data_IF_076680623304
#
_entry.id   IF_076680623304
#
_cell.length_a   1.000
_cell.length_b   1.000
_cell.length_c   1.000
_cell.angle_alpha   90.00
_cell.angle_beta   90.00
_cell.angle_gamma   90.00
#
_symmetry.space_group_name_H-M   'P 1'
#
loop_
_entity.id
_entity.type
_entity.pdbx_description
1 polymer ?
#
# COMPACT_ATOMS: atom_id res chain seq x y z
N UNK A 1 -24.35 5.04 -5.19
CA UNK A 1 -23.03 4.13 -6.18
C UNK A 1 -22.98 5.21 -7.43
N UNK A 2 -21.45 5.31 -7.69
CA UNK A 2 -20.89 6.28 -8.38
C UNK A 2 -21.54 5.79 -10.17
N UNK A 3 -21.89 5.27 -10.50
CA UNK A 3 -22.19 5.07 -12.07
C UNK A 3 -21.17 4.75 -13.30
N UNK A 4 -20.09 4.52 -12.53
CA UNK A 4 -18.56 4.27 -13.16
C UNK A 4 -18.51 3.32 -13.28
N UNK A 5 -17.67 2.47 -14.05
CA UNK A 5 -17.47 0.79 -14.33
C UNK A 5 -16.74 0.09 -13.01
N UNK A 6 -16.74 -0.98 -12.58
CA UNK A 6 -16.14 -1.83 -11.64
C UNK A 6 -14.34 -1.82 -12.15
N UNK A 7 -13.73 -2.50 -11.41
CA UNK A 7 -12.26 -2.83 -11.70
C UNK A 7 -12.46 -3.71 -12.79
N UNK A 8 -12.79 -4.74 -13.13
CA UNK A 8 -13.10 -5.60 -13.67
C UNK A 8 -13.52 -5.89 -14.70
N UNK A 9 -14.60 -4.64 -15.18
CA UNK A 9 -15.02 -4.31 -16.49
C UNK A 9 -14.00 -3.33 -17.30
N UNK A 10 -12.99 -2.41 -16.49
CA UNK A 10 -12.11 -1.47 -17.19
C UNK A 10 -10.87 -2.22 -17.52
N UNK A 11 -10.37 -3.30 -16.68
CA UNK A 11 -9.52 -4.41 -17.20
C UNK A 11 -9.65 -4.85 -18.27
N UNK A 12 -10.88 -5.61 -18.42
CA UNK A 12 -11.13 -6.38 -19.42
C UNK A 12 -11.26 -5.87 -21.00
N UNK A 13 -12.18 -4.18 -20.37
CA UNK A 13 -12.12 -3.11 -22.06
C UNK A 13 -10.74 -2.76 -22.18
N UNK A 14 -10.27 -2.62 -20.89
CA UNK A 14 -8.50 -2.07 -21.63
C UNK A 14 -7.60 -2.86 -22.38
N UNK A 15 -7.59 -4.32 -21.79
CA UNK A 15 -7.08 -5.68 -22.51
C UNK A 15 -7.69 -5.89 -24.26
N UNK A 16 -8.86 -5.66 -24.29
CA UNK A 16 -9.67 -6.02 -25.58
C UNK A 16 -9.13 -4.59 -26.35
N UNK A 17 -9.21 -3.28 -26.12
CA UNK A 17 -8.41 -1.87 -26.82
C UNK A 17 -6.74 -2.50 -27.00
N UNK A 18 -6.23 -2.84 -26.28
CA UNK A 18 -4.89 -3.21 -26.17
C UNK A 18 -4.67 -3.83 -27.49
N UNK A 19 -4.97 -5.28 -27.18
CA UNK A 19 -5.52 -6.75 -27.99
C UNK A 19 -5.83 -6.15 -29.71
N UNK A 20 -6.65 -5.04 -29.91
CA UNK A 20 -7.21 -4.68 -31.29
C UNK A 20 -5.81 -4.21 -31.78
N UNK A 21 -4.98 -3.36 -31.55
CA UNK A 21 -3.36 -3.22 -32.20
C UNK A 21 -3.87 -1.68 -32.64
N UNK A 22 -5.28 -1.13 -32.23
CA UNK A 22 -4.93 0.58 -33.19
C UNK A 22 -4.03 0.72 -32.97
N UNK A 23 -3.58 1.92 -34.41
CA UNK A 23 -2.63 2.63 -34.56
C UNK A 23 -2.75 4.20 -33.38
N UNK A 24 -3.66 3.90 -32.62
CA UNK A 24 -4.22 4.79 -31.40
C UNK A 24 -3.05 5.16 -30.51
N UNK A 25 -3.07 6.44 -29.41
CA UNK A 25 -2.62 6.70 -28.44
C UNK A 25 -3.77 6.64 -27.52
N UNK A 26 -3.42 6.00 -26.08
CA UNK A 26 -4.69 5.52 -25.23
C UNK A 26 -3.36 5.76 -24.02
N UNK A 27 -4.17 6.93 -23.19
CA UNK A 27 -3.96 6.93 -21.97
C UNK A 27 -4.62 6.02 -20.63
N UNK A 28 -3.57 5.38 -19.75
CA UNK A 28 -4.14 4.84 -18.89
C UNK A 28 -3.68 5.99 -17.68
N UNK A 29 -4.30 6.22 -16.80
CA UNK A 29 -4.79 7.23 -15.87
C UNK A 29 -5.08 6.86 -14.57
N UNK A 30 -4.48 6.65 -13.44
CA UNK A 30 -4.74 6.01 -11.86
C UNK A 30 -4.84 7.43 -11.02
N UNK A 31 -6.08 7.57 -10.26
CA UNK A 31 -6.34 8.65 -9.82
C UNK A 31 -6.84 8.18 -8.36
N UNK A 32 -6.42 9.13 -7.42
CA UNK A 32 -6.72 8.92 -5.43
C UNK A 32 -6.98 10.20 -5.62
N UNK A 33 -7.84 10.06 -3.95
CA UNK A 33 -8.64 11.34 -3.09
C UNK A 33 -7.83 11.21 -2.48
N UNK A 34 -6.52 12.48 -2.11
CA UNK A 34 -5.48 13.09 -1.36
C UNK A 34 -6.68 12.90 -0.14
N UNK A 35 -6.27 12.61 1.35
CA UNK A 35 -6.51 12.55 2.70
C UNK A 35 -8.06 12.15 2.86
N UNK A 36 -8.13 11.23 1.71
CA UNK A 36 -9.99 11.13 1.86
C UNK A 36 -10.27 10.05 3.19
N UNK A 37 -9.41 9.60 4.18
CA UNK A 37 -9.50 9.07 5.10
C UNK A 37 -9.84 10.44 6.41
N UNK A 38 -8.64 11.39 6.01
CA UNK A 38 -9.27 12.65 6.93
C UNK A 38 -10.58 13.44 6.73
N UNK A 39 -11.06 13.13 5.46
CA UNK A 39 -12.20 13.75 4.99
C UNK A 39 -13.36 12.71 5.65
N UNK A 40 -13.45 11.74 5.34
CA UNK A 40 -14.22 10.65 6.12
C UNK A 40 -14.29 10.91 7.97
N UNK A 41 -13.05 11.14 8.82
CA UNK A 41 -12.66 11.05 9.81
C UNK A 41 -13.33 12.51 10.45
N UNK A 42 -13.40 13.49 9.82
CA UNK A 42 -13.72 15.22 10.11
C UNK A 42 -15.06 15.54 9.08
N UNK A 43 -15.78 15.18 8.34
CA UNK A 43 -16.83 15.21 7.66
C UNK A 43 -17.95 13.95 7.69
N UNK A 44 -17.47 12.94 7.96
CA UNK A 44 -18.39 11.62 7.86
C UNK A 44 -18.19 11.08 6.88
N UNK A 45 -19.44 9.51 6.71
CA UNK A 45 -18.58 8.63 5.49
C UNK A 45 -19.82 9.24 4.59
N UNK A 46 -21.00 9.97 4.98
CA UNK A 46 -21.58 9.89 3.51
C UNK A 46 -21.54 11.50 2.77
N UNK A 47 -20.33 12.40 3.87
CA UNK A 47 -19.92 13.07 3.09
C UNK A 47 -18.33 12.85 2.25
N UNK A 48 -17.88 11.78 2.54
CA UNK A 48 -16.55 10.98 1.39
C UNK A 48 -17.67 10.30 0.75
N UNK A 49 -18.66 9.93 1.09
CA UNK A 49 -19.59 8.88 -0.21
C UNK A 49 -20.24 10.39 -1.46
N UNK A 50 -20.38 11.42 -1.07
CA UNK A 50 -21.08 12.66 -1.51
C UNK A 50 -19.62 12.86 -2.78
N UNK A 51 -18.15 13.17 -1.67
CA UNK A 51 -16.73 13.65 -2.50
C UNK A 51 -16.90 12.87 -3.82
N UNK A 52 -16.78 11.28 -3.17
CA UNK A 52 -16.48 9.91 -4.60
C UNK A 52 -18.08 10.38 -5.84
N UNK A 53 -19.20 11.06 -5.25
CA UNK A 53 -20.02 10.96 -6.20
C UNK A 53 -19.44 11.59 -7.16
N UNK A 54 -19.49 13.09 -6.52
CA UNK A 54 -19.22 14.48 -7.47
C UNK A 54 -17.66 13.73 -8.34
N UNK A 55 -16.69 13.55 -7.54
CA UNK A 55 -15.48 12.89 -8.54
C UNK A 55 -16.29 11.92 -9.77
N UNK A 56 -16.88 11.21 -9.58
CA UNK A 56 -17.01 10.60 -10.86
C UNK A 56 -18.31 11.28 -11.69
N UNK A 57 -19.41 11.99 -11.42
CA UNK A 57 -19.72 13.30 -12.11
C UNK A 57 -18.63 13.74 -12.90
N UNK A 58 -17.80 14.89 -12.45
CA UNK A 58 -16.56 15.48 -12.94
C UNK A 58 -15.85 14.61 -14.11
N UNK A 59 -15.45 13.49 -13.66
CA UNK A 59 -14.69 12.27 -14.41
C UNK A 59 -15.82 11.96 -16.04
N UNK A 60 -16.86 11.74 -15.44
CA UNK A 60 -17.34 11.36 -16.59
C UNK A 60 -18.13 12.53 -17.62
N UNK A 61 -18.75 13.75 -17.21
CA UNK A 61 -18.82 14.86 -17.99
C UNK A 61 -17.06 15.55 -18.92
N UNK A 62 -15.84 15.60 -17.74
CA UNK A 62 -14.79 15.93 -18.78
C UNK A 62 -14.31 15.21 -20.09
N UNK A 63 -14.84 13.61 -19.32
CA UNK A 63 -13.92 12.21 -20.67
C UNK A 63 -15.21 12.30 -21.42
N UNK A 64 -16.62 12.74 -21.39
CA UNK A 64 -17.39 13.15 -22.63
C UNK A 64 -17.24 11.93 -24.05
N UNK A 65 -17.44 10.66 -23.71
CA UNK A 65 -17.10 9.48 -24.54
C UNK A 65 -15.90 9.53 -25.15
N UNK A 66 -14.47 9.86 -24.62
CA UNK A 66 -13.58 9.87 -25.07
C UNK A 66 -12.44 8.68 -24.74
N UNK A 67 -13.27 7.40 -23.93
CA UNK A 67 -13.30 6.41 -23.73
C UNK A 67 -13.72 6.22 -22.09
N UNK A 68 -13.39 5.19 -21.32
CA UNK A 68 -13.96 4.44 -19.96
C UNK A 68 -13.59 5.06 -18.78
N UNK A 69 -14.66 5.18 -17.78
CA UNK A 69 -13.76 5.37 -16.20
C UNK A 69 -14.22 4.66 -15.51
N UNK A 70 -13.64 3.97 -14.41
CA UNK A 70 -13.87 2.81 -13.42
C UNK A 70 -13.63 3.63 -11.84
N UNK A 71 -14.40 2.99 -11.10
CA UNK A 71 -13.59 3.12 -9.66
C UNK A 71 -13.44 1.68 -9.13
N UNK A 72 -12.08 1.77 -8.83
CA UNK A 72 -11.11 0.78 -8.68
C UNK A 72 -11.50 0.09 -7.38
N UNK A 73 -11.58 0.98 -5.86
CA UNK A 73 -12.19 0.82 -4.62
C UNK A 73 -12.27 2.45 -3.91
N UNK A 74 -12.43 2.10 -2.89
CA UNK A 74 -12.13 2.84 -1.84
C UNK A 74 -12.29 4.60 -2.29
N UNK A 75 -11.46 4.90 -3.01
CA UNK A 75 -11.01 6.42 -2.92
C UNK A 75 -10.35 6.43 -4.54
N UNK A 76 -10.30 5.07 -5.01
CA UNK A 76 -9.08 5.33 -6.65
C UNK A 76 -9.75 4.97 -7.49
N UNK A 77 -10.05 5.77 -8.61
CA UNK A 77 -10.34 6.11 -10.15
C UNK A 77 -9.49 5.65 -11.00
N UNK A 78 -10.02 5.39 -12.27
CA UNK A 78 -9.60 5.08 -13.47
C UNK A 78 -10.06 5.70 -14.43
N UNK A 79 -9.24 5.77 -15.36
CA UNK A 79 -9.80 5.89 -16.83
C UNK A 79 -8.49 5.65 -17.99
N UNK A 80 -9.24 4.72 -18.81
CA UNK A 80 -8.35 4.11 -20.02
C UNK A 80 -9.25 5.23 -21.27
N UNK A 81 -8.45 6.10 -22.11
CA UNK A 81 -8.89 6.93 -22.95
C UNK A 81 -8.40 6.42 -24.66
N UNK A 82 -9.58 6.75 -25.19
CA UNK A 82 -9.79 6.03 -26.82
C UNK A 82 -9.54 7.01 -27.61
N UNK A 83 -10.01 9.02 -27.19
CA UNK A 83 -9.95 9.67 -28.39
C UNK A 83 -9.19 10.95 -27.69
N UNK A 84 -7.91 10.53 -26.79
CA UNK A 84 -7.21 12.05 -26.48
C UNK A 84 -5.80 12.05 -27.60
N UNK A 85 -6.20 13.57 -28.31
CA UNK A 85 -5.08 13.58 -29.03
C UNK A 85 -3.43 13.99 -28.72
N UNK A 86 -3.25 14.33 -27.96
CA UNK A 86 -1.99 14.64 -27.54
C UNK A 86 -1.94 14.96 -26.33
N UNK A 87 -0.81 15.00 -25.50
CA UNK A 87 -0.09 14.96 -23.94
C UNK A 87 -1.12 16.58 -24.19
N UNK A 88 -1.09 17.18 -24.69
CA UNK A 88 -1.29 18.87 -24.43
C UNK A 88 -2.91 18.56 -24.06
N UNK A 89 -3.65 18.22 -24.66
CA UNK A 89 -5.14 17.74 -24.87
C UNK A 89 -5.22 16.99 -23.50
N UNK A 90 -4.54 16.13 -22.88
CA UNK A 90 -4.42 15.50 -22.08
C UNK A 90 -4.49 16.36 -21.18
N UNK A 91 -3.41 16.81 -20.55
CA UNK A 91 -2.66 18.60 -19.85
C UNK A 91 -4.12 18.68 -19.81
N UNK A 92 -4.85 19.32 -20.70
CA UNK A 92 -5.81 20.11 -20.42
C UNK A 92 -6.86 19.41 -19.32
N UNK A 93 -7.32 18.07 -20.48
CA UNK A 93 -8.33 17.26 -19.61
C UNK A 93 -8.50 17.41 -17.85
N UNK A 94 -6.76 17.07 -17.42
CA UNK A 94 -6.87 16.76 -15.98
C UNK A 94 -6.63 17.82 -15.27
N UNK A 95 -5.93 19.06 -15.76
CA UNK A 95 -6.34 20.31 -15.44
C UNK A 95 -7.78 21.12 -14.58
N UNK A 96 -8.10 20.74 -15.91
CA UNK A 96 -10.26 21.21 -15.75
C UNK A 96 -10.24 20.29 -15.30
N UNK A 97 -10.46 19.03 -14.96
CA UNK A 97 -11.25 18.19 -13.94
C UNK A 97 -10.97 18.39 -12.30
N UNK A 98 -9.26 18.91 -11.99
CA UNK A 98 -8.21 19.52 -10.82
C UNK A 98 -9.44 20.72 -10.20
N UNK A 99 -9.45 21.23 -11.26
CA UNK A 99 -10.36 23.12 -11.15
C UNK A 99 -11.42 22.69 -10.83
N UNK A 100 -12.28 22.21 -11.04
CA UNK A 100 -13.78 21.50 -11.25
C UNK A 100 -13.89 20.86 -9.55
N UNK A 101 -13.23 20.21 -9.52
CA UNK A 101 -13.30 19.41 -7.69
C UNK A 101 -12.82 20.10 -6.90
N UNK A 102 -12.07 21.30 -7.07
CA UNK A 102 -11.51 22.28 -6.20
C UNK A 102 -12.64 23.33 -6.09
N UNK A 103 -13.61 24.04 -6.81
CA UNK A 103 -14.41 24.47 -6.69
C UNK A 103 -15.61 23.90 -6.47
N UNK A 104 -15.47 22.78 -6.76
CA UNK A 104 -16.93 22.18 -5.78
C UNK A 104 -17.37 21.52 -4.45
N UNK A 105 -16.04 22.01 -4.02
CA UNK A 105 -16.00 21.97 -2.56
C UNK A 105 -14.97 23.15 -1.67
N UNK A 106 -14.82 24.32 -2.14
CA UNK A 106 -14.35 25.20 -2.01
C UNK A 106 -15.07 26.07 -0.53
N UNK A 107 -16.46 26.01 -0.98
CA UNK A 107 -17.44 26.81 -0.11
C UNK A 107 -17.23 25.46 1.31
N UNK A 108 -17.40 24.31 1.52
CA UNK A 108 -17.27 23.57 2.43
C UNK A 108 -16.61 22.74 3.03
N UNK A 109 -15.34 23.12 2.93
CA UNK A 109 -14.31 22.70 3.12
C UNK A 109 -13.60 23.73 3.65
N UNK A 110 -12.92 24.08 4.88
CA UNK A 110 -12.47 25.19 5.19
C UNK A 110 -10.70 24.91 5.53
N UNK A 111 -10.36 23.54 5.38
CA UNK A 111 -8.72 23.63 5.77
C UNK A 111 -8.00 23.18 4.59
N UNK A 112 -8.39 22.28 4.05
CA UNK A 112 -7.50 21.73 3.16
C UNK A 112 -8.14 21.28 1.51
N UNK A 113 -9.46 21.63 1.15
CA UNK A 113 -10.07 21.38 0.07
C UNK A 113 -9.89 19.80 -0.46
N UNK A 114 -10.73 19.57 -1.36
CA UNK A 114 -11.28 17.91 -1.75
C UNK A 114 -9.96 18.04 -3.18
N UNK A 115 -8.52 16.94 -2.96
CA UNK A 115 -7.75 17.38 -4.01
C UNK A 115 -7.54 15.96 -4.69
N UNK A 116 -6.57 15.74 -5.85
CA UNK A 116 -6.62 14.21 -6.76
C UNK A 116 -4.75 14.21 -7.15
N UNK A 117 -4.42 13.32 -6.46
CA UNK A 117 -2.93 12.44 -6.84
C UNK A 117 -2.96 12.03 -8.28
N UNK A 118 -2.30 11.92 -9.35
CA UNK A 118 -2.78 11.13 -10.48
C UNK A 118 -1.50 10.86 -11.14
N UNK A 119 -1.57 9.39 -11.35
CA UNK A 119 -0.38 8.85 -12.83
C UNK A 119 -0.75 8.50 -14.14
N UNK A 120 0.04 8.69 -15.12
CA UNK A 120 -0.18 8.32 -16.51
C UNK A 120 0.63 7.47 -16.93
N UNK A 121 -0.01 6.82 -17.82
CA UNK A 121 0.87 6.06 -18.66
C UNK A 121 0.16 6.26 -19.66
N UNK A 122 1.26 5.96 -21.39
CA UNK A 122 0.93 6.16 -22.77
C UNK A 122 0.99 4.43 -23.36
N UNK A 123 -0.06 4.15 -23.74
CA UNK A 123 -0.37 3.01 -24.63
C UNK A 123 0.09 3.51 -26.03
N UNK A 124 0.80 2.94 -26.76
CA UNK A 124 2.13 2.08 -26.94
C UNK A 124 3.71 2.02 -26.19
N UNK A 125 3.89 3.45 -26.04
CA UNK A 125 4.58 4.03 -25.55
C UNK A 125 5.74 3.53 -24.22
N UNK A 126 4.89 3.74 -23.24
CA UNK A 126 5.25 2.84 -22.32
C UNK A 126 4.99 1.98 -21.43
N UNK A 127 4.00 0.63 -22.81
CA UNK A 127 3.70 -0.70 -22.29
C UNK A 127 3.11 -1.15 -23.27
N UNK A 128 3.09 -2.24 -23.90
CA UNK A 128 2.42 -2.90 -24.74
C UNK A 128 1.47 -3.62 -23.96
N UNK A 129 1.38 -4.15 -22.94
CA UNK A 129 0.08 -4.79 -22.15
C UNK A 129 -0.57 -4.08 -21.20
N UNK A 130 -1.37 -4.68 -20.68
CA UNK A 130 -2.26 -3.91 -19.32
C UNK A 130 -0.96 -3.85 -18.36
N UNK A 131 -0.57 -5.25 -17.92
CA UNK A 131 0.30 -4.97 -16.72
C UNK A 131 1.25 -3.89 -16.40
N UNK A 132 2.45 -3.57 -17.67
CA UNK A 132 2.90 -3.08 -18.06
C UNK A 132 2.64 -1.19 -17.49
N UNK A 133 1.83 -0.93 -18.08
CA UNK A 133 0.72 0.33 -18.23
C UNK A 133 0.50 0.55 -16.92
N UNK A 134 -0.30 -0.18 -16.21
CA UNK A 134 -0.86 -0.20 -15.07
C UNK A 134 0.69 0.26 -14.00
N UNK A 135 1.52 -0.69 -14.12
CA UNK A 135 2.37 -0.16 -13.44
C UNK A 135 3.48 1.00 -13.05
N UNK A 136 3.15 1.24 -14.85
CA UNK A 136 4.13 2.76 -14.48
C UNK A 136 3.42 3.85 -14.44
N UNK A 137 1.41 3.95 -14.89
CA UNK A 137 0.51 4.43 -13.92
C UNK A 137 0.69 4.48 -12.32
N UNK A 138 0.89 3.70 -12.14
CA UNK A 138 0.72 3.86 -10.46
C UNK A 138 2.23 4.13 -9.90
N UNK A 139 2.73 3.79 -10.19
CA UNK A 139 4.27 4.75 -10.21
C UNK A 139 4.55 5.69 -10.59
N UNK A 140 3.80 6.79 -11.46
CA UNK A 140 3.81 8.26 -11.26
C UNK A 140 2.59 8.58 -10.46
N UNK A 141 1.67 7.80 -9.91
CA UNK A 141 0.46 8.24 -9.04
C UNK A 141 1.06 8.20 -7.78
N UNK A 142 2.13 7.15 -7.40
CA UNK A 142 3.12 7.68 -6.17
C UNK A 142 3.61 8.87 -6.34
N UNK A 143 4.73 9.27 -7.30
CA UNK A 143 5.27 10.38 -7.04
C UNK A 143 4.40 11.36 -7.36
N UNK A 144 3.38 11.66 -7.43
CA UNK A 144 2.67 12.46 -7.26
C UNK A 144 1.76 12.64 -5.74
N UNK A 145 1.49 11.60 -4.95
CA UNK A 145 1.66 11.78 -3.50
C UNK A 145 2.60 11.96 -2.60
N UNK A 146 3.93 11.34 -3.05
CA UNK A 146 5.50 12.06 -2.16
C UNK A 146 5.69 13.31 -2.60
N UNK A 147 6.02 13.80 -3.75
CA UNK A 147 5.71 15.78 -4.13
C UNK A 147 4.75 16.18 -3.35
N UNK A 148 3.85 15.94 -2.74
CA UNK A 148 3.11 16.87 -2.00
C UNK A 148 1.69 16.84 -2.67
N UNK A 149 1.23 15.86 -3.06
CA UNK A 149 -0.34 15.97 -3.80
C UNK A 149 -0.57 16.65 -4.54
N UNK A 150 -1.96 16.91 -4.99
CA UNK A 150 -2.55 17.72 -6.07
C UNK A 150 -1.99 17.57 -7.17
N UNK A 151 -1.77 16.70 -7.70
CA UNK A 151 -0.65 17.09 -9.43
C UNK A 151 -0.70 15.47 -10.26
N UNK A 152 -0.62 15.91 -11.19
CA UNK A 152 -0.77 14.39 -11.71
C UNK A 152 0.63 14.42 -12.87
N UNK A 153 1.09 13.24 -12.78
CA UNK A 153 3.04 12.88 -13.47
C UNK A 153 2.24 11.83 -14.68
N UNK A 154 3.10 12.29 -15.52
CA UNK A 154 3.02 11.62 -16.88
C UNK A 154 4.13 10.75 -16.71
N UNK A 155 4.23 9.31 -17.23
CA UNK A 155 5.50 8.87 -16.79
C UNK A 155 6.33 9.49 -18.16
N UNK A 156 7.55 9.19 -17.48
CA UNK A 156 8.59 9.68 -18.55
C UNK A 156 10.00 8.67 -18.28
N UNK A 157 10.35 7.78 -18.86
CA UNK A 157 11.36 7.18 -19.15
C UNK A 157 12.79 7.33 -18.41
N UNK A 158 13.31 8.69 -19.31
CA UNK A 158 14.27 8.94 -18.64
C UNK A 158 14.70 9.71 -17.25
N UNK A 159 13.46 9.96 -17.25
CA UNK A 159 12.89 10.70 -15.26
C UNK A 159 12.53 9.69 -13.98
N UNK A 160 12.38 8.25 -14.98
CA UNK A 160 10.95 7.26 -13.91
C UNK A 160 11.61 6.30 -14.18
N UNK A 161 12.53 6.01 -15.45
CA UNK A 161 12.73 4.12 -15.76
C UNK A 161 14.20 4.03 -14.32
N UNK A 162 15.24 4.99 -14.05
CA UNK A 162 15.96 4.41 -12.95
C UNK A 162 15.10 4.06 -12.07
N UNK A 163 14.63 4.56 -11.77
CA UNK A 163 13.64 4.08 -9.83
C UNK A 163 12.68 2.64 -10.14
N UNK A 164 13.33 1.89 -11.34
CA UNK A 164 12.99 0.36 -11.28
C UNK A 164 13.23 -0.51 -10.26
N UNK A 165 14.46 -0.23 -9.68
CA UNK A 165 14.22 -1.17 -8.13
C UNK A 165 13.74 -0.81 -6.83
N UNK A 166 12.70 -0.19 -7.12
CA UNK A 166 11.07 -0.22 -6.11
C UNK A 166 10.26 -0.29 -6.67
N UNK A 167 10.28 -1.71 -7.22
CA UNK A 167 9.35 -3.06 -7.27
C UNK A 167 8.02 -3.09 -6.36
N UNK A 168 8.76 -2.93 -5.09
CA UNK A 168 7.86 -3.21 -3.75
C UNK A 168 6.44 -2.58 -3.88
N UNK A 169 6.16 -1.47 -4.30
CA UNK A 169 5.22 -0.86 -4.11
C UNK A 169 3.57 -1.30 -5.28
N UNK A 170 4.13 -2.04 -6.17
CA UNK A 170 3.26 -2.31 -7.05
C UNK A 170 2.51 -3.57 -6.67
N UNK A 171 3.26 -4.40 -6.17
CA UNK A 171 2.00 -5.19 -5.36
C UNK A 171 1.00 -4.77 -4.33
N UNK A 172 1.29 -3.43 -3.83
CA UNK A 172 0.43 -2.71 -3.27
C UNK A 172 -1.01 -2.41 -3.70
N UNK A 173 -1.19 -2.15 -4.94
CA UNK A 173 -2.02 -1.67 -5.93
C UNK A 173 -2.97 -2.73 -6.49
N UNK A 174 -2.47 -3.33 -6.95
CA UNK A 174 -2.98 -4.60 -7.94
C UNK A 174 -3.73 -5.57 -7.35
N UNK A 175 -4.42 -4.78 -6.22
CA UNK A 175 -6.13 -5.48 -5.93
C UNK A 175 -6.22 -5.86 -4.25
N UNK A 176 -7.54 -5.29 -3.88
CA UNK A 176 -8.21 -6.20 -2.84
C UNK A 176 -8.81 -7.65 -3.50
N UNK A 177 -9.21 -8.00 -4.58
CA UNK A 177 -9.42 -9.52 -4.71
C UNK A 177 -8.32 -9.91 -5.55
N UNK A 178 -7.02 -10.01 -6.23
CA UNK A 178 -6.02 -10.51 -6.39
C UNK A 178 -5.26 -10.23 -5.46
N UNK A 179 -4.93 -9.52 -4.40
CA UNK A 179 -4.32 -9.42 -3.33
C UNK A 179 -4.90 -10.36 -2.16
N UNK A 180 -5.99 -10.94 -2.11
CA UNK A 180 -6.56 -11.81 -1.56
C UNK A 180 -6.25 -13.40 -2.27
N UNK A 181 -6.32 -13.14 -3.37
CA UNK A 181 -5.49 -14.53 -3.93
C UNK A 181 -4.06 -14.58 -4.52
N UNK A 182 -3.54 -13.55 -4.08
CA UNK A 182 -1.81 -13.38 -4.37
C UNK A 182 -1.74 -13.68 -2.71
N UNK A 183 -2.01 -12.97 -1.68
CA UNK A 183 -1.62 -13.74 -0.49
C UNK A 183 -2.12 -14.68 -0.23
N UNK A 184 -3.23 -15.30 -0.54
CA UNK A 184 -3.62 -16.80 -0.28
C UNK A 184 -2.34 -17.76 -1.28
N UNK A 185 -1.96 -17.47 -1.89
CA UNK A 185 -0.63 -17.77 -2.76
C UNK A 185 0.74 -17.84 -2.17
N UNK A 186 0.89 -16.75 -1.44
CA UNK A 186 2.41 -16.86 -1.01
C UNK A 186 2.39 -17.59 1.09
N UNK A 187 0.85 -17.05 1.54
CA UNK A 187 0.79 -18.15 2.46
C UNK A 187 0.60 -19.32 1.91
N UNK A 188 0.10 -19.68 0.69
CA UNK A 188 0.19 -21.17 1.01
C UNK A 188 1.51 -22.15 0.47
N UNK A 189 2.85 -21.40 -0.17
CA UNK A 189 3.93 -21.66 -0.25
C UNK A 189 4.92 -21.65 0.90
N UNK A 190 4.18 -20.62 1.69
CA UNK A 190 5.03 -20.78 3.24
C UNK A 190 4.22 -21.99 3.56
N UNK A 191 3.12 -22.24 4.00
CA UNK A 191 2.72 -23.44 4.50
C UNK A 191 3.65 -24.51 3.96
N UNK A 192 3.64 -25.16 2.51
CA UNK A 192 4.08 -26.09 2.04
C UNK A 192 5.47 -26.38 2.10
N UNK A 193 6.06 -24.75 2.74
CA UNK A 193 7.86 -25.08 2.18
C UNK A 193 8.03 -25.21 4.20
N UNK A 194 7.38 -24.27 4.71
CA UNK A 194 7.05 -25.51 6.65
C UNK A 194 6.60 -26.60 7.02
N UNK A 195 5.93 -26.75 5.70
CA UNK A 195 5.07 -28.23 6.50
C UNK A 195 6.37 -29.31 5.67
N UNK A 196 6.65 -28.80 4.39
CA UNK A 196 7.91 -29.95 4.19
C UNK A 196 9.11 -30.16 4.83
N UNK A 197 9.97 -28.49 5.23
CA UNK A 197 11.07 -28.53 5.73
C UNK A 197 11.05 -28.32 7.14
N UNK A 198 10.04 -28.39 7.99
CA UNK A 198 9.88 -27.85 9.41
C UNK A 198 11.02 -26.70 9.59
N UNK A 199 11.82 -26.95 10.58
CA UNK A 199 12.64 -25.64 10.71
C UNK A 199 13.97 -25.45 10.16
N UNK A 200 14.40 -26.15 9.11
CA UNK A 200 15.25 -25.59 8.45
C UNK A 200 14.32 -24.92 7.07
N UNK A 201 13.41 -24.60 7.00
CA UNK A 201 12.85 -23.57 6.17
C UNK A 201 12.69 -22.27 6.62
N UNK A 202 12.56 -21.99 7.84
CA UNK A 202 12.44 -20.64 8.74
C UNK A 202 13.67 -19.35 7.68
N UNK A 203 14.62 -19.78 7.90
CA UNK A 203 15.10 -19.01 6.76
C UNK A 203 14.83 -18.31 5.58
N UNK A 204 14.36 -19.14 4.20
CA UNK A 204 13.92 -19.19 3.19
C UNK A 204 12.78 -18.21 3.07
N UNK A 205 11.86 -18.41 4.80
CA UNK A 205 10.24 -17.97 4.70
C UNK A 205 10.73 -16.56 5.22
N UNK A 206 11.85 -16.56 6.03
CA UNK A 206 11.79 -15.36 6.55
C UNK A 206 12.24 -14.12 5.64
N UNK A 207 13.63 -14.47 4.54
CA UNK A 207 13.70 -13.80 3.36
C UNK A 207 12.53 -13.71 2.65
N UNK A 208 11.96 -14.42 2.02
CA UNK A 208 10.72 -14.34 1.19
C UNK A 208 10.05 -13.25 1.94
N UNK A 209 9.50 -13.40 2.96
CA UNK A 209 8.91 -12.07 3.64
C UNK A 209 8.99 -11.18 3.81
N UNK A 210 10.72 -10.73 4.26
CA UNK A 210 11.16 -9.66 3.81
C UNK A 210 11.22 -8.66 2.50
N UNK A 211 11.70 -9.82 1.37
CA UNK A 211 11.31 -9.25 0.26
C UNK A 211 10.55 -8.97 -0.34
N UNK A 212 8.98 -9.62 0.41
CA UNK A 212 7.77 -9.24 -0.49
C UNK A 212 6.93 -7.98 0.52
N UNK A 213 6.99 -7.79 1.67
CA UNK A 213 7.08 -6.97 2.78
C UNK A 213 7.17 -5.43 3.02
N UNK A 214 8.10 -5.25 2.42
CA UNK A 214 9.17 -4.15 2.57
C UNK A 214 9.14 -4.24 3.92
N UNK A 215 10.00 -5.00 4.75
CA UNK A 215 10.22 -5.60 6.26
C UNK A 215 12.12 -5.49 6.50
N UNK A 216 12.66 -5.12 7.15
CA UNK A 216 14.17 -4.98 7.01
C UNK A 216 14.88 -5.97 7.79
N UNK A 217 13.62 -6.41 8.70
CA UNK A 217 14.10 -7.37 9.84
C UNK A 217 13.41 -8.15 10.78
N UNK A 218 13.37 -9.84 10.67
CA UNK A 218 12.18 -10.55 11.84
C UNK A 218 12.98 -10.46 12.74
N UNK A 219 12.58 -10.51 14.09
CA UNK A 219 12.98 -10.91 15.48
C UNK A 219 12.18 -12.28 16.16
N UNK A 220 12.19 -12.63 16.85
CA UNK A 220 11.37 -13.80 17.40
C UNK A 220 11.72 -13.86 18.65
N UNK A 221 10.96 -14.09 19.70
CA UNK A 221 11.64 -14.05 21.71
C UNK A 221 10.39 -15.43 21.83
N UNK A 222 10.92 -15.78 23.10
CA UNK A 222 10.32 -16.69 23.86
C UNK A 222 9.78 -15.44 24.92
N UNK A 223 8.99 -16.47 25.82
CA UNK A 223 8.23 -15.80 26.79
C UNK A 223 9.71 -15.70 28.00
N UNK A 224 10.28 -15.90 27.83
CA UNK A 224 11.96 -15.59 28.75
C UNK A 224 12.90 -14.22 28.32
N UNK A 225 12.20 -13.87 27.22
CA UNK A 225 12.80 -12.54 26.60
C UNK A 225 14.19 -12.83 25.77
N UNK A 226 14.02 -14.29 25.83
CA UNK A 226 15.42 -14.48 24.77
C UNK A 226 15.17 -14.71 23.29
N UNK A 227 15.94 -14.16 22.54
CA UNK A 227 16.10 -14.08 21.22
C UNK A 227 16.29 -15.80 20.61
N UNK A 228 15.54 -15.96 19.86
CA UNK A 228 15.44 -17.33 19.23
C UNK A 228 15.46 -17.69 17.72
N UNK A 229 15.01 -16.35 17.29
CA UNK A 229 15.51 -16.57 15.88
C UNK A 229 15.36 -14.43 15.26
N UNK A 230 16.49 -14.44 13.98
CA UNK A 230 16.44 -13.14 13.56
C UNK A 230 16.98 -12.98 12.20
N UNK A 231 16.58 -12.45 11.47
CA UNK A 231 16.69 -12.22 10.03
C UNK A 231 16.53 -10.41 9.92
N UNK A 232 17.65 -10.60 8.65
CA UNK A 232 17.72 -8.87 8.56
C UNK A 232 19.12 -8.24 9.12
N UNK A 233 19.43 -7.14 8.84
CA UNK A 233 20.50 -6.51 8.61
C UNK A 233 20.66 -5.23 9.92
N UNK A 234 20.50 -5.93 11.51
CA UNK A 234 20.58 -5.03 12.70
C UNK A 234 21.65 -4.38 12.41
N UNK A 235 21.98 -3.23 12.81
CA UNK A 235 22.99 -2.56 14.03
C UNK A 235 23.43 -2.93 14.96
N UNK A 236 22.26 -2.94 15.63
CA UNK A 236 22.33 -3.82 17.12
C UNK A 236 21.14 -4.17 17.37
N UNK A 237 20.99 -5.79 17.95
CA UNK A 237 19.85 -6.21 18.31
C UNK A 237 19.62 -5.20 19.86
N UNK A 238 17.76 -5.25 19.60
CA UNK A 238 17.33 -4.49 20.64
C UNK A 238 17.51 -5.80 22.01
N UNK A 239 17.49 -5.03 22.93
CA UNK A 239 17.52 -5.60 24.40
C UNK A 239 16.02 -5.62 25.10
N UNK A 240 15.19 -6.91 24.88
CA UNK A 240 14.02 -7.10 25.16
C UNK A 240 13.71 -7.65 26.49
N UNK A 241 14.70 -7.64 27.30
CA UNK A 241 14.33 -8.20 28.72
C UNK A 241 13.61 -8.23 29.14
N UNK A 242 13.52 -6.56 29.59
CA UNK A 242 12.70 -5.56 30.44
C UNK A 242 11.20 -5.61 30.17
N UNK A 243 11.11 -5.35 28.91
CA UNK A 243 10.13 -4.55 28.05
C UNK A 243 8.96 -5.98 27.49
N UNK A 244 9.80 -7.56 27.57
CA UNK A 244 8.03 -8.18 26.91
C UNK A 244 7.17 -8.32 27.84
N UNK A 245 7.87 -8.00 29.31
CA UNK A 245 6.71 -8.80 30.13
C UNK A 245 6.10 -7.55 30.80
N UNK A 246 6.34 -6.04 30.41
CA UNK A 246 6.07 -4.78 31.14
C UNK A 246 4.29 -4.65 30.63
N UNK A 247 4.11 -4.12 31.80
CA UNK A 247 2.66 -4.09 31.27
C UNK A 247 2.18 -2.63 30.56
N UNK A 248 2.93 -1.42 30.39
CA UNK A 248 2.79 -0.47 29.39
C UNK A 248 2.84 -1.11 27.97
N UNK A 249 3.65 -1.81 27.92
CA UNK A 249 3.81 -2.64 26.37
C UNK A 249 3.13 -3.74 26.09
N UNK A 250 2.72 -4.21 26.98
CA UNK A 250 1.70 -5.10 26.79
C UNK A 250 0.23 -4.81 26.80
N UNK A 251 -0.19 -3.63 27.06
CA UNK A 251 -1.44 -2.85 26.79
C UNK A 251 -1.24 -2.37 25.27
N UNK A 252 -0.70 -2.60 24.67
CA UNK A 252 -0.73 -1.70 23.52
C UNK A 252 -1.16 -2.60 22.48
N UNK A 253 -0.95 -4.31 22.66
CA UNK A 253 -1.74 -4.91 21.86
C UNK A 253 -3.27 -4.84 21.76
N UNK A 254 -3.67 -5.16 20.77
CA UNK A 254 -4.97 -5.06 20.28
C UNK A 254 -5.69 -6.53 20.57
N UNK A 255 -7.04 -6.62 20.68
CA UNK A 255 -7.92 -8.16 21.02
C UNK A 255 -6.97 -8.85 20.08
N UNK A 256 -6.36 -8.94 19.15
CA UNK A 256 -6.03 -10.03 18.03
C UNK A 256 -4.55 -10.32 18.33
N UNK A 257 -3.71 -9.70 19.85
CA UNK A 257 -2.81 -9.90 19.80
C UNK A 257 -1.86 -9.03 18.93
N UNK A 258 -1.28 -8.55 18.48
CA UNK A 258 -1.25 -7.38 17.54
C UNK A 258 -1.04 -5.76 17.86
N UNK A 259 0.09 -5.43 17.46
CA UNK A 259 0.29 -3.70 17.25
C UNK A 259 1.40 -3.33 16.59
N UNK A 260 1.02 -2.02 16.04
CA UNK A 260 1.88 -1.57 14.95
C UNK A 260 2.31 -0.45 15.34
N UNK A 261 3.66 -0.04 14.90
CA UNK A 261 4.11 1.38 15.42
C UNK A 261 4.67 1.82 13.89
N UNK A 262 3.96 2.68 13.62
CA UNK A 262 4.30 3.36 12.05
C UNK A 262 5.31 4.85 12.28
N UNK A 263 6.13 4.68 13.25
CA UNK A 263 7.04 5.77 13.82
C UNK A 263 7.59 5.61 15.20
N UNK A 264 8.63 5.01 15.32
CA UNK A 264 9.80 4.50 16.41
C UNK A 264 9.40 5.94 18.00
N UNK A 265 9.54 7.00 17.27
CA UNK A 265 9.82 8.02 17.80
C UNK A 265 8.41 8.49 18.82
N UNK A 266 7.44 8.15 18.13
CA UNK A 266 6.09 8.06 19.16
C UNK A 266 6.06 7.34 20.48
N UNK A 267 7.27 6.02 20.53
CA UNK A 267 7.42 5.45 21.62
C UNK A 267 7.81 5.77 22.66
N UNK A 268 8.82 7.32 22.66
CA UNK A 268 9.02 7.74 23.66
C UNK A 268 8.04 8.34 24.87
N UNK A 269 6.78 8.65 24.63
CA UNK A 269 6.43 9.20 25.38
C UNK A 269 5.15 8.50 26.05
N UNK A 270 5.13 7.21 25.83
CA UNK A 270 4.99 6.07 26.66
C UNK A 270 5.90 4.60 27.21
N UNK A 271 6.72 4.86 26.63
CA UNK A 271 7.49 3.66 26.83
C UNK A 271 9.31 4.20 26.60
N UNK A 272 9.90 4.97 27.30
CA UNK A 272 11.09 5.46 27.09
C UNK A 272 12.50 4.22 26.83
N UNK A 273 12.30 3.36 27.69
CA UNK A 273 13.30 1.91 27.57
C UNK A 273 13.34 1.44 26.04
N UNK A 274 12.35 0.97 25.83
CA UNK A 274 11.72 0.87 24.47
C UNK A 274 12.59 1.87 23.12
N UNK A 275 11.71 2.54 23.40
CA UNK A 275 12.25 3.82 22.43
C UNK A 275 13.64 3.84 21.87
N UNK A 276 14.76 3.68 23.34
CA UNK A 276 16.05 3.82 23.33
C UNK A 276 16.52 2.36 22.43
N UNK A 277 16.14 1.10 23.06
CA UNK A 277 16.46 -0.22 22.13
C UNK A 277 16.17 -0.18 21.06
N UNK A 278 15.11 0.79 20.14
CA UNK A 278 14.59 0.81 19.06
C UNK A 278 15.79 1.22 18.55
N UNK A 279 15.78 3.18 18.91
CA UNK A 279 16.66 3.49 18.62
C UNK A 279 18.18 3.30 18.17
N UNK A 280 18.78 2.86 19.31
CA UNK A 280 20.26 2.78 19.08
C UNK A 280 20.42 1.37 18.02
N UNK A 281 19.47 0.71 17.77
CA UNK A 281 19.32 -0.60 16.88
C UNK A 281 18.61 -0.02 15.50
N UNK A 282 18.52 1.38 15.19
CA UNK A 282 18.26 1.89 14.05
C UNK A 282 17.13 1.31 13.62
N UNK A 283 15.79 0.90 14.62
CA UNK A 283 14.64 0.52 14.18
C UNK A 283 13.82 2.06 13.92
N UNK A 284 12.71 2.19 12.54
CA UNK A 284 12.08 3.36 12.51
C UNK A 284 10.25 3.02 12.77
N UNK A 285 10.50 1.60 12.38
CA UNK A 285 9.24 1.71 12.34
C UNK A 285 8.87 -0.28 12.58
N UNK A 286 7.63 -0.86 13.30
CA UNK A 286 7.67 -2.23 13.22
C UNK A 286 6.09 -2.62 13.43
N UNK A 287 5.75 -3.95 13.10
CA UNK A 287 4.71 -4.58 13.55
C UNK A 287 5.04 -5.63 14.18
N UNK A 288 4.20 -5.53 15.31
CA UNK A 288 4.68 -7.41 16.37
C UNK A 288 3.47 -7.56 16.64
N UNK A 289 3.57 -9.24 16.89
CA UNK A 289 2.29 -10.16 16.99
C UNK A 289 2.94 -11.11 18.09
N UNK A 290 2.16 -11.48 19.13
CA UNK A 290 2.65 -12.61 20.20
C UNK A 290 1.34 -13.93 19.74
N UNK A 291 1.68 -14.74 20.37
CA UNK A 291 1.17 -16.41 20.17
C UNK A 291 1.40 -16.95 21.25
N UNK A 292 0.41 -17.85 22.16
CA UNK A 292 1.09 -19.24 22.59
C UNK A 292 0.72 -20.45 21.77
N UNK A 293 1.63 -20.98 21.66
CA UNK A 293 1.72 -22.61 21.33
C UNK A 293 2.49 -23.23 21.81
N UNK A 294 1.89 -24.29 22.41
CA UNK A 294 2.14 -25.37 23.18
C UNK A 294 2.71 -25.27 24.58
N UNK A 295 2.09 -24.42 25.30
CA UNK A 295 2.60 -23.46 26.60
C UNK A 295 3.52 -22.40 26.21
N UNK A 296 4.16 -21.96 25.57
CA UNK A 296 5.01 -21.24 25.36
C UNK A 296 4.56 -19.95 24.58
N UNK A 297 5.17 -19.06 24.69
CA UNK A 297 4.48 -17.51 24.27
C UNK A 297 5.45 -17.06 23.41
N UNK A 298 5.44 -16.70 22.28
CA UNK A 298 5.92 -16.12 20.68
C UNK A 298 6.01 -14.61 20.64
N UNK A 299 6.68 -14.32 20.49
CA UNK A 299 6.52 -12.20 20.24
C UNK A 299 7.39 -12.43 18.77
N UNK A 300 6.63 -11.83 18.11
CA UNK A 300 7.06 -11.60 16.09
C UNK A 300 7.50 -10.05 16.47
N UNK A 301 8.66 -9.47 15.98
CA UNK A 301 8.58 -8.01 15.44
C UNK A 301 9.09 -7.89 13.87
N UNK A 302 8.46 -7.85 13.21
CA UNK A 302 8.90 -7.34 11.94
C UNK A 302 9.30 -6.05 11.79
N UNK A 303 10.42 -5.26 11.12
CA UNK A 303 10.87 -4.39 11.26
C UNK A 303 11.73 -3.36 9.97
N UNK A 304 11.19 -2.03 10.11
CA UNK A 304 11.38 -1.63 9.36
C UNK A 304 12.67 -0.26 9.52
N UNK A 305 13.84 -0.38 8.69
CA UNK A 305 15.07 0.43 9.22
C UNK A 305 15.04 2.00 8.67
N UNK A 306 14.81 1.94 7.50
CA UNK A 306 15.05 3.28 6.44
C UNK A 306 14.27 3.91 6.21
N UNK A 307 13.04 3.79 6.89
CA UNK A 307 11.77 4.38 6.11
C UNK A 307 10.97 4.76 7.53
N UNK A 308 9.64 5.38 7.64
CA UNK A 308 8.22 5.41 7.85
C UNK A 308 7.32 4.32 7.57
N UNK A 309 6.64 3.61 8.43
CA UNK A 309 5.74 2.56 7.99
C UNK A 309 4.40 3.20 8.09
N UNK A 310 3.40 2.48 7.44
CA UNK A 310 1.95 2.83 6.96
C UNK A 310 1.34 1.46 7.23
N UNK A 311 1.37 0.50 8.11
CA UNK A 311 0.84 -0.25 8.00
C UNK A 311 -0.56 -0.87 8.07
N UNK A 312 -1.46 -1.33 7.13
CA UNK A 312 -2.92 -1.24 6.82
C UNK A 312 -4.01 -2.40 7.51
N UNK A 313 -4.59 -2.96 7.12
CA UNK A 313 -5.34 -4.35 8.21
C UNK A 313 -4.87 -5.53 7.71
N UNK A 314 -4.70 -5.17 5.83
CA UNK A 314 -3.85 -7.08 5.37
C UNK A 314 -2.67 -6.83 5.83
N UNK A 315 -1.48 -5.95 5.78
CA UNK A 315 -0.43 -6.31 6.47
C UNK A 315 -0.36 -7.03 7.93
N UNK A 316 -1.18 -6.20 9.01
CA UNK A 316 -1.32 -6.91 10.25
C UNK A 316 -1.95 -8.36 10.44
N UNK A 317 -2.95 -8.62 9.32
CA UNK A 317 -3.87 -9.57 9.31
C UNK A 317 -2.82 -11.03 8.47
N UNK A 318 -1.68 -10.59 7.74
CA UNK A 318 -0.80 -11.51 7.09
C UNK A 318 -0.21 -11.88 7.89
N UNK A 319 1.10 -10.35 9.09
CA UNK A 319 1.65 -10.71 9.70
C UNK A 319 0.80 -12.34 11.01
N UNK A 320 -0.32 -12.24 11.29
CA UNK A 320 -0.55 -12.86 12.67
C UNK A 320 -0.84 -13.87 12.00
N UNK A 321 -0.93 -14.42 10.70
CA UNK A 321 -0.90 -15.31 9.99
C UNK A 321 0.10 -16.17 9.96
N UNK A 322 0.98 -15.63 9.10
CA UNK A 322 2.38 -16.02 9.44
C UNK A 322 3.45 -16.44 10.62
N UNK A 323 2.89 -15.63 11.10
CA UNK A 323 3.57 -15.77 12.99
C UNK A 323 2.89 -16.79 13.62
N UNK A 324 1.58 -17.37 13.37
CA UNK A 324 1.41 -18.68 13.91
C UNK A 324 1.83 -19.58 13.19
N UNK A 325 2.05 -19.46 11.95
CA UNK A 325 2.49 -20.80 11.08
C UNK A 325 3.93 -20.82 11.57
N UNK A 326 4.65 -20.12 11.56
CA UNK A 326 6.22 -19.92 12.05
C UNK A 326 6.52 -20.49 13.25
N UNK A 327 5.34 -20.30 14.17
CA UNK A 327 5.43 -20.95 15.88
C UNK A 327 5.12 -22.06 16.00
N UNK A 328 4.48 -22.71 15.20
CA UNK A 328 3.75 -24.22 14.66
C UNK A 328 4.93 -24.66 14.56
N UNK A 329 6.13 -24.65 13.98
CA UNK A 329 7.48 -25.07 13.30
C UNK A 329 8.78 -25.12 14.97
N UNK A 330 8.64 -24.07 15.41
CA UNK A 330 9.51 -23.86 15.98
C UNK A 330 9.60 -24.53 17.43
#
# INVERSE_FOLDING_TARGET
>A
ATGLLNKRACMEYTKSVIASKDDKIHYMIMFDVDNFKSINDTYGHLFGDEVLSKIAGIINANLNGRGIAGRFGGDEFYIFTNNIKDEEDLRILLTTMRKELQYAFDSRIEDFGVTLSVGVSLFPKDGTDYEELFRKADKCLYLAKEKGRNRFIIYNESKHGSLENNSRHIHKILDLSDHSEYMSGVVSDIILELVSRGKDAIDDVANNILEQFEIDGLRIYNDNSELIYSCGEYKRMPDMTNILNDKAFLSRYNKNNSMSIGIVSSVEAWHKELYNELSDSNIMAFISAWFEFKYRRYYFFYDVFNHKSRWNDYDRNFVLIISKIIASVL
#
